data_IF_907531597659
#
_entry.id   IF_907531597659
#
_cell.length_a   1.000
_cell.length_b   1.000
_cell.length_c   1.000
_cell.angle_alpha   90.00
_cell.angle_beta   90.00
_cell.angle_gamma   90.00
#
_symmetry.space_group_name_H-M   'P 1'
#
loop_
_entity.id
_entity.type
_entity.pdbx_description
1 polymer ?
#
# COMPACT_ATOMS: atom_id res chain seq x y z
N UNK A 1 -14.35 -7.81 19.75
CA UNK A 1 -15.83 -7.65 19.99
C UNK A 1 -16.12 -9.09 19.58
N UNK A 2 -15.61 -9.87 18.45
CA UNK A 2 -15.95 -10.97 17.69
C UNK A 2 -15.56 -12.28 18.43
N UNK A 3 -15.51 -12.59 19.92
CA UNK A 3 -14.90 -13.92 20.02
C UNK A 3 -13.71 -13.87 19.75
N UNK A 4 -12.90 -13.55 19.06
CA UNK A 4 -11.66 -14.21 18.58
C UNK A 4 -10.63 -14.28 19.89
N UNK A 5 -9.84 -15.28 19.99
CA UNK A 5 -8.74 -15.49 20.65
C UNK A 5 -7.46 -14.88 19.96
N UNK A 6 -6.93 -13.85 20.66
CA UNK A 6 -5.79 -13.71 21.03
C UNK A 6 -4.65 -14.24 21.15
N UNK A 7 -3.51 -14.44 20.09
CA UNK A 7 -2.56 -15.34 20.98
C UNK A 7 -0.76 -13.73 20.05
N UNK A 8 -0.33 -13.42 20.84
CA UNK A 8 0.81 -12.47 20.76
C UNK A 8 2.28 -13.24 20.83
N UNK A 9 2.83 -12.87 19.85
CA UNK A 9 4.00 -13.64 19.34
C UNK A 9 5.22 -12.10 19.45
N UNK A 10 6.25 -13.04 20.23
CA UNK A 10 7.15 -11.84 20.44
C UNK A 10 8.03 -11.40 19.12
N UNK A 11 8.63 -10.66 18.19
CA UNK A 11 9.09 -10.31 17.37
C UNK A 11 8.33 -9.86 15.94
N UNK A 12 8.70 -9.54 15.06
CA UNK A 12 8.25 -9.08 13.73
C UNK A 12 7.02 -10.15 13.01
N UNK A 13 6.48 -9.42 11.85
CA UNK A 13 5.40 -10.51 10.77
C UNK A 13 6.33 -11.92 10.56
N UNK A 14 7.59 -11.95 10.70
CA UNK A 14 8.21 -13.35 9.83
C UNK A 14 7.95 -13.89 11.41
N UNK A 15 7.78 -14.09 12.66
CA UNK A 15 7.80 -14.85 13.72
C UNK A 15 6.68 -15.22 13.52
N UNK A 16 5.66 -13.74 13.06
CA UNK A 16 3.70 -14.00 14.01
C UNK A 16 3.65 -14.86 12.38
N UNK A 17 4.24 -15.07 11.26
CA UNK A 17 3.89 -16.19 10.26
C UNK A 17 4.46 -17.59 10.55
N UNK A 18 5.40 -17.54 10.79
CA UNK A 18 6.08 -18.79 11.56
C UNK A 18 5.12 -19.50 12.46
N UNK A 19 4.67 -19.05 14.00
CA UNK A 19 3.80 -19.40 14.25
C UNK A 19 2.43 -19.79 13.81
N UNK A 20 1.92 -18.68 12.88
CA UNK A 20 0.54 -19.49 12.30
C UNK A 20 0.86 -20.88 10.80
N UNK A 21 1.99 -20.96 10.59
CA UNK A 21 2.22 -22.13 9.89
C UNK A 21 2.34 -23.02 10.85
N UNK A 22 2.84 -22.85 12.21
CA UNK A 22 2.76 -24.24 13.20
C UNK A 22 1.16 -24.72 13.45
N UNK A 23 0.25 -23.33 13.57
CA UNK A 23 -1.15 -23.95 13.75
C UNK A 23 -1.60 -24.35 12.94
N UNK A 24 -1.10 -23.93 11.33
CA UNK A 24 -1.64 -24.44 10.56
C UNK A 24 -1.46 -26.17 10.15
N UNK A 25 -0.17 -26.62 10.85
CA UNK A 25 0.72 -28.11 10.82
C UNK A 25 -0.74 -28.39 11.91
N UNK A 26 -0.90 -27.84 12.57
CA UNK A 26 -2.25 -28.43 13.87
C UNK A 26 -3.20 -28.48 13.53
N UNK A 27 -3.60 -27.81 12.63
CA UNK A 27 -5.40 -28.24 11.58
C UNK A 27 -6.11 -27.10 11.41
N UNK A 28 -5.29 -26.02 12.06
CA UNK A 28 -6.12 -24.56 11.75
C UNK A 28 -6.05 -24.37 10.47
N UNK A 29 -6.79 -23.47 10.08
CA UNK A 29 -6.99 -22.78 8.16
C UNK A 29 -6.18 -21.79 8.69
N UNK A 30 -4.91 -21.14 7.61
CA UNK A 30 -4.33 -19.88 7.23
C UNK A 30 -4.92 -19.49 6.16
N UNK A 31 -5.20 -18.35 6.00
CA UNK A 31 -5.56 -17.94 4.88
C UNK A 31 -4.86 -17.33 3.87
N UNK A 32 -3.59 -17.00 4.24
CA UNK A 32 -2.38 -16.80 3.57
C UNK A 32 -1.82 -15.85 2.81
N UNK A 33 -2.14 -14.33 3.92
CA UNK A 33 -2.42 -13.11 2.60
C UNK A 33 -1.25 -12.69 2.00
N UNK A 34 -0.10 -13.55 2.07
CA UNK A 34 1.28 -13.01 1.45
C UNK A 34 1.05 -13.96 -0.22
N UNK A 35 0.65 -15.17 -0.21
CA UNK A 35 0.74 -16.32 -1.32
C UNK A 35 -0.48 -16.75 -2.39
N UNK A 36 -1.82 -16.14 -1.58
CA UNK A 36 -3.00 -16.24 -1.52
C UNK A 36 -3.82 -15.56 -2.75
N UNK A 37 -3.43 -15.86 -3.97
CA UNK A 37 -4.03 -15.08 -5.30
C UNK A 37 -5.85 -15.07 -4.89
N UNK A 38 -6.17 -14.89 -4.10
CA UNK A 38 -7.58 -14.26 -3.72
C UNK A 38 -7.51 -13.11 -3.26
N UNK A 39 -6.42 -12.93 -3.05
CA UNK A 39 -5.56 -10.90 -2.82
C UNK A 39 -6.04 -10.30 -3.64
N UNK A 40 -4.90 -10.15 -4.47
CA UNK A 40 -4.91 -9.73 -5.77
C UNK A 40 -5.70 -9.91 -6.53
N UNK A 41 -6.44 -11.12 -6.54
CA UNK A 41 -7.88 -10.94 -7.73
C UNK A 41 -9.01 -10.15 -7.21
N UNK A 42 -8.89 -10.60 -5.67
CA UNK A 42 -10.29 -9.14 -5.56
C UNK A 42 -9.77 -7.95 -5.57
N UNK A 43 -8.66 -7.28 -5.64
CA UNK A 43 -8.53 -6.15 -6.03
C UNK A 43 -8.66 -5.77 -7.48
N UNK A 44 -8.47 -6.74 -8.10
CA UNK A 44 -8.46 -6.81 -9.70
C UNK A 44 -10.15 -6.81 -9.69
N UNK A 45 -10.60 -7.68 -9.52
CA UNK A 45 -12.40 -7.52 -9.90
C UNK A 45 -13.44 -6.78 -8.83
N UNK A 46 -12.63 -6.27 -8.05
CA UNK A 46 -13.56 -5.01 -7.24
C UNK A 46 -12.69 -3.75 -6.90
N UNK A 47 -11.82 -3.68 -6.62
CA UNK A 47 -10.92 -2.23 -6.41
C UNK A 47 -10.81 -1.77 -7.83
N UNK A 48 -9.94 -2.54 -8.62
CA UNK A 48 -9.75 -1.94 -10.24
C UNK A 48 -11.06 -1.58 -10.76
N UNK A 49 -12.09 -2.30 -11.13
CA UNK A 49 -13.28 -2.24 -11.43
C UNK A 49 -13.82 -1.03 -10.83
N UNK A 50 -13.98 -0.48 -9.76
CA UNK A 50 -15.00 0.36 -9.12
C UNK A 50 -13.90 1.83 -9.54
N UNK A 51 -13.09 1.81 -9.75
CA UNK A 51 -12.08 3.09 -10.21
C UNK A 51 -12.29 3.25 -11.50
N UNK A 52 -12.50 1.81 -12.63
CA UNK A 52 -12.64 2.19 -13.56
C UNK A 52 -14.05 2.78 -13.69
N UNK A 53 -14.68 2.73 -13.15
CA UNK A 53 -16.25 3.12 -13.12
C UNK A 53 -16.43 4.39 -12.78
N UNK A 54 -15.82 4.88 -11.78
CA UNK A 54 -15.29 6.41 -11.31
C UNK A 54 -14.33 7.58 -11.99
N UNK A 55 -13.60 6.85 -12.59
CA UNK A 55 -12.99 7.91 -13.60
C UNK A 55 -13.60 7.94 -15.01
N UNK A 56 -14.41 7.33 -15.32
CA UNK A 56 -15.99 7.53 -16.37
C UNK A 56 -14.50 7.41 -17.42
N UNK A 57 -14.53 8.97 -18.44
CA UNK A 57 -13.89 9.03 -19.74
C UNK A 57 -12.68 9.08 -19.77
N UNK A 58 -12.16 9.37 -18.41
CA UNK A 58 -10.28 10.13 -17.99
C UNK A 58 -9.84 9.11 -17.91
N UNK A 59 -8.05 9.40 -18.48
CA UNK A 59 -7.37 8.31 -18.83
C UNK A 59 -6.85 8.36 -17.28
N UNK A 60 -6.40 7.22 -16.86
CA UNK A 60 -5.28 7.19 -15.81
C UNK A 60 -3.99 7.22 -15.91
N UNK A 61 -3.20 8.18 -15.86
CA UNK A 61 -1.73 8.38 -15.99
C UNK A 61 -0.69 7.59 -15.21
N UNK A 62 -1.26 7.41 -13.94
CA UNK A 62 -0.55 6.64 -12.44
C UNK A 62 -1.62 6.05 -11.69
N UNK A 63 -1.04 4.39 -11.06
CA UNK A 63 -1.16 4.02 -9.90
C UNK A 63 -0.11 4.28 -8.53
N UNK A 64 -0.22 4.77 -7.80
CA UNK A 64 0.46 4.97 -6.77
C UNK A 64 0.11 4.26 -5.62
N UNK A 65 0.78 2.91 -4.73
CA UNK A 65 0.36 2.43 -3.59
C UNK A 65 1.13 2.12 -2.82
N UNK A 66 1.00 2.02 -1.75
CA UNK A 66 1.91 1.43 -0.55
C UNK A 66 2.26 -0.10 -0.65
N UNK A 67 2.80 -0.98 -0.69
CA UNK A 67 3.31 -2.30 -0.72
C UNK A 67 3.66 -2.91 0.45
N UNK A 68 2.63 -3.96 0.99
CA UNK A 68 2.14 -4.34 2.22
C UNK A 68 2.64 -5.95 1.16
N UNK A 69 1.38 -6.71 1.22
CA UNK A 69 1.43 -7.54 0.83
C UNK A 69 1.42 -8.07 -0.75
N UNK A 70 1.39 -6.67 -1.21
CA UNK A 70 1.15 -6.43 -2.97
C UNK A 70 0.24 -6.75 -3.55
N UNK A 71 -1.30 -7.04 -2.70
CA UNK A 71 -2.46 -7.37 -3.60
C UNK A 71 -2.93 -6.67 -3.80
N UNK A 72 -2.70 -5.01 -3.53
CA UNK A 72 -4.10 -3.90 -3.84
C UNK A 72 -3.21 -3.62 -4.99
N UNK A 73 -2.01 -3.07 -4.90
CA UNK A 73 -1.40 -2.84 -6.30
C UNK A 73 -1.39 -3.75 -7.60
N UNK A 74 -0.82 -4.78 -7.72
CA UNK A 74 -0.89 -6.04 -8.23
C UNK A 74 -2.13 -6.19 -9.20
N UNK A 75 -3.20 -6.63 -8.56
CA UNK A 75 -4.72 -5.94 -8.75
C UNK A 75 -5.08 -5.51 -9.31
N UNK A 76 -4.65 -4.35 -8.92
CA UNK A 76 -5.55 -2.84 -9.68
C UNK A 76 -4.99 -2.65 -10.42
N UNK A 77 -3.28 -2.65 -10.56
CA UNK A 77 -2.39 -2.04 -11.48
C UNK A 77 -2.92 -3.11 -12.72
N UNK A 78 -2.65 -4.33 -12.77
CA UNK A 78 -3.21 -4.94 -13.51
C UNK A 78 -4.46 -5.13 -13.97
N UNK A 79 -6.07 -4.39 -13.50
CA UNK A 79 -6.61 -4.12 -13.76
C UNK A 79 -7.03 -3.23 -14.73
N UNK A 80 -6.28 -1.93 -14.20
CA UNK A 80 -5.97 -0.26 -15.08
C UNK A 80 -5.09 -0.01 -16.15
N UNK A 81 -4.42 -0.90 -16.57
CA UNK A 81 -3.36 -1.47 -17.27
C UNK A 81 -3.68 -1.72 -18.61
N UNK A 82 -5.18 -3.06 -18.23
CA UNK A 82 -5.90 -3.50 -19.60
C UNK A 82 -7.03 -2.36 -20.11
N UNK A 83 -7.45 -1.53 -19.11
CA UNK A 83 -7.83 -0.12 -20.03
C UNK A 83 -6.86 1.25 -20.54
N UNK A 84 -5.79 1.17 -19.96
CA UNK A 84 -4.98 2.05 -19.56
C UNK A 84 -3.27 1.65 -19.84
N UNK A 85 -3.45 1.07 -21.59
CA UNK A 85 -1.83 0.34 -21.43
C UNK A 85 -0.98 1.27 -21.05
N UNK A 86 -0.73 2.65 -21.35
CA UNK A 86 0.63 3.20 -20.66
C UNK A 86 0.26 3.81 -19.15
N UNK A 87 -0.17 3.43 -18.18
CA UNK A 87 -0.35 3.47 -17.24
C UNK A 87 0.93 3.44 -16.50
N UNK A 88 1.27 4.14 -15.43
CA UNK A 88 2.39 3.77 -14.76
C UNK A 88 1.96 3.37 -13.51
N UNK A 89 2.70 2.42 -12.97
CA UNK A 89 2.59 1.72 -11.55
C UNK A 89 3.66 2.39 -10.89
N UNK A 90 3.43 2.69 -9.96
CA UNK A 90 4.35 2.94 -8.70
C UNK A 90 4.30 2.69 -7.55
N UNK A 91 5.25 1.81 -6.99
CA UNK A 91 5.31 1.25 -5.54
C UNK A 91 5.74 2.03 -4.45
N UNK A 92 5.02 2.37 -3.30
CA UNK A 92 5.64 3.04 -2.17
C UNK A 92 5.94 1.99 -0.68
N UNK A 93 7.14 2.08 -0.44
CA UNK A 93 8.34 1.52 0.44
C UNK A 93 8.58 2.30 1.41
N UNK A 94 8.79 2.02 2.81
CA UNK A 94 9.60 2.65 3.83
C UNK A 94 11.10 2.96 3.76
N UNK A 95 11.53 4.18 3.46
CA UNK A 95 13.01 4.58 3.61
C UNK A 95 13.72 3.67 4.01
N UNK A 96 13.73 3.40 5.45
CA UNK A 96 14.09 2.63 6.47
C UNK A 96 14.15 1.46 6.11
N UNK A 97 13.47 0.90 5.09
CA UNK A 97 12.87 -1.07 4.99
C UNK A 97 12.73 -0.73 3.29
N UNK A 98 13.73 -0.70 2.53
CA UNK A 98 13.47 -0.19 1.12
C UNK A 98 14.12 -1.72 0.02
N UNK A 99 13.34 -3.02 0.52
CA UNK A 99 13.30 -4.06 -0.19
C UNK A 99 13.48 -4.20 -2.16
N UNK A 100 12.42 -3.34 -2.02
CA UNK A 100 11.44 -3.54 -3.44
C UNK A 100 12.84 -2.50 -4.25
N UNK A 101 13.34 -1.71 -3.73
CA UNK A 101 14.30 -0.79 -3.94
C UNK A 101 15.59 -1.32 -3.90
N UNK A 102 16.40 -2.61 -3.07
CA UNK A 102 17.11 -3.56 -3.61
C UNK A 102 18.14 -3.43 -2.26
N UNK A 103 17.66 -2.88 -1.44
CA UNK A 103 18.26 -2.48 0.12
C UNK A 103 17.81 -4.14 0.61
N UNK A 104 19.02 -4.22 1.73
CA UNK A 104 18.32 -4.99 3.17
C UNK A 104 17.39 -4.88 3.59
N UNK A 105 16.76 -6.02 4.24
CA UNK A 105 15.80 -5.54 5.12
C UNK A 105 15.93 -4.82 6.64
N UNK A 106 15.24 -3.42 6.37
CA UNK A 106 14.98 -3.08 7.77
C UNK A 106 14.29 -2.74 8.95
N UNK A 107 14.39 -1.81 9.60
CA UNK A 107 13.31 -2.00 10.77
C UNK A 107 12.87 -0.43 10.65
N UNK A 108 11.38 -0.65 10.39
CA UNK A 108 10.54 0.47 10.03
C UNK A 108 9.42 0.87 11.18
N UNK A 109 9.03 2.36 11.21
CA UNK A 109 7.45 2.04 12.31
C UNK A 109 6.35 2.30 11.82
N UNK A 110 6.01 1.57 10.17
CA UNK A 110 4.81 1.59 9.45
C UNK A 110 4.18 0.72 10.19
N UNK A 111 2.83 1.03 9.82
CA UNK A 111 1.58 0.19 9.95
C UNK A 111 1.42 -0.36 8.47
N UNK A 112 1.34 -1.72 8.30
CA UNK A 112 0.44 -2.33 7.05
C UNK A 112 1.30 -2.27 5.84
N UNK A 113 2.64 -1.64 5.69
CA UNK A 113 3.71 -1.59 4.50
C UNK A 113 4.87 -2.07 5.15
N UNK A 114 5.68 -2.06 3.83
CA UNK A 114 7.17 -2.57 4.42
C UNK A 114 7.40 -3.67 5.01
N UNK A 115 6.63 -5.26 4.34
CA UNK A 115 6.88 -6.36 5.44
C UNK A 115 8.39 -6.81 5.88
N UNK A 116 9.77 -6.64 4.80
CA UNK A 116 10.97 -6.67 4.67
C UNK A 116 11.10 -8.20 4.01
N UNK A 117 10.46 -8.58 2.96
CA UNK A 117 10.68 -9.18 2.05
C UNK A 117 9.68 -8.87 1.01
N UNK A 118 10.06 -9.54 -0.32
CA UNK A 118 8.92 -9.25 -1.27
C UNK A 118 8.25 -10.40 -1.73
N UNK A 119 6.72 -10.33 -1.30
CA UNK A 119 5.28 -10.52 -1.36
C UNK A 119 5.64 -11.88 -2.45
N UNK A 120 4.98 -13.24 -2.33
CA UNK A 120 4.76 -13.62 -3.73
C UNK A 120 3.85 -13.34 -4.56
N UNK A 121 2.21 -12.54 -3.39
CA UNK A 121 1.56 -11.96 -4.42
C UNK A 121 1.92 -10.39 -5.43
N UNK A 122 2.85 -9.81 -5.04
CA UNK A 122 3.33 -8.61 -5.61
C UNK A 122 3.67 -9.59 -7.02
N UNK A 123 3.24 -8.48 -8.49
CA UNK A 123 3.73 -8.77 -9.34
C UNK A 123 5.09 -7.55 -9.52
N UNK A 124 6.29 -8.06 -9.45
CA UNK A 124 7.28 -6.89 -9.35
C UNK A 124 7.40 -6.26 -11.18
N UNK A 125 6.83 -7.28 -11.96
CA UNK A 125 7.59 -7.17 -13.69
C UNK A 125 6.30 -6.15 -13.93
N UNK A 126 5.08 -5.60 -12.98
CA UNK A 126 4.08 -4.61 -13.42
C UNK A 126 4.63 -3.54 -12.79
N UNK A 127 5.47 -2.89 -11.80
CA UNK A 127 5.83 -1.89 -11.42
C UNK A 127 6.94 -1.15 -12.31
N UNK A 128 6.98 0.07 -12.73
CA UNK A 128 7.25 1.01 -13.30
C UNK A 128 8.51 1.46 -12.50
N UNK A 129 8.14 2.03 -11.08
CA UNK A 129 9.17 2.61 -10.53
C UNK A 129 8.97 2.04 -8.85
N UNK A 130 9.76 2.35 -8.12
CA UNK A 130 9.71 2.25 -6.53
C UNK A 130 10.23 3.46 -5.64
N UNK A 131 9.10 4.24 -4.97
CA UNK A 131 9.26 5.25 -4.05
C UNK A 131 9.46 5.01 -2.83
N UNK A 132 10.30 5.75 -1.89
CA UNK A 132 10.72 5.62 -0.90
C UNK A 132 10.09 6.80 0.10
N UNK A 133 9.54 6.48 1.15
CA UNK A 133 8.94 7.71 2.21
C UNK A 133 9.52 7.21 3.45
N UNK A 134 10.14 8.52 4.57
CA UNK A 134 10.30 8.27 5.50
C UNK A 134 8.86 8.33 6.55
N UNK A 135 8.61 7.59 7.44
CA UNK A 135 7.70 7.96 8.55
C UNK A 135 7.31 8.66 8.63
N UNK A 136 8.16 9.94 9.45
CA UNK A 136 8.38 11.32 9.55
C UNK A 136 7.72 12.36 8.45
N UNK A 137 7.66 11.73 7.18
CA UNK A 137 7.16 12.16 5.77
C UNK A 137 6.01 12.22 6.04
N UNK A 138 5.83 10.58 6.02
CA UNK A 138 3.89 10.26 5.56
C UNK A 138 2.98 10.81 6.76
N UNK A 139 3.98 10.52 8.35
CA UNK A 139 2.60 11.53 9.39
C UNK A 139 2.50 12.85 9.06
N UNK A 140 3.63 13.78 8.44
CA UNK A 140 3.37 15.28 7.91
C UNK A 140 2.54 15.40 7.04
N UNK A 141 2.52 14.33 5.70
CA UNK A 141 0.96 14.33 5.33
C UNK A 141 -0.35 14.02 5.73
N UNK A 142 -0.22 12.98 6.63
CA UNK A 142 -1.28 12.44 7.44
C UNK A 142 -2.25 13.68 8.17
N UNK A 143 -1.33 14.67 8.86
CA UNK A 143 -1.61 15.90 9.33
C UNK A 143 -2.33 17.13 8.22
N UNK A 144 -1.36 17.25 7.39
CA UNK A 144 -1.77 17.39 6.04
C UNK A 144 -3.11 17.49 5.39
N UNK A 145 -3.81 16.54 4.86
CA UNK A 145 -5.06 15.67 4.79
C UNK A 145 -5.84 16.01 5.74
N UNK A 146 -5.48 15.67 7.14
CA UNK A 146 -6.73 16.14 7.68
C UNK A 146 -6.93 17.53 8.05
N UNK A 147 -6.20 18.37 8.11
CA UNK A 147 -6.18 19.79 8.49
C UNK A 147 -6.72 20.39 7.28
N UNK A 148 -6.13 20.36 5.76
CA UNK A 148 -6.58 21.09 4.51
C UNK A 148 -7.32 20.78 4.16
N UNK A 149 -7.53 19.11 3.54
CA UNK A 149 -8.81 18.33 2.98
C UNK A 149 -9.99 17.37 3.89
N UNK A 150 -9.40 17.71 5.54
CA UNK A 150 -10.97 17.15 5.87
C UNK A 150 -10.78 15.57 5.88
N UNK A 151 -9.21 14.83 5.13
CA UNK A 151 -9.48 13.58 5.38
C UNK A 151 -8.02 12.91 6.19
N UNK A 152 -9.30 11.81 6.96
CA UNK A 152 -8.39 11.17 8.24
C UNK A 152 -7.59 10.18 8.12
N UNK A 153 -6.53 10.06 7.79
CA UNK A 153 -6.22 8.82 7.30
C UNK A 153 -5.10 8.31 8.21
N UNK A 154 -4.25 6.85 7.43
CA UNK A 154 -2.68 6.33 8.44
C UNK A 154 -2.18 6.61 7.84
N UNK A 155 -0.87 6.23 8.45
CA UNK A 155 0.38 6.36 8.03
C UNK A 155 0.83 5.79 6.52
N UNK A 156 0.40 4.78 6.61
CA UNK A 156 0.50 4.17 4.86
C UNK A 156 -0.41 5.07 3.73
N UNK A 157 -1.20 5.61 3.98
CA UNK A 157 -2.20 6.42 3.01
C UNK A 157 -1.25 7.91 2.82
N UNK A 158 -0.59 8.17 4.20
CA UNK A 158 0.04 9.08 4.20
C UNK A 158 1.16 9.26 3.15
N UNK A 159 1.91 8.04 3.13
CA UNK A 159 3.24 8.01 2.70
C UNK A 159 2.78 7.83 0.86
N UNK A 160 1.83 7.12 0.55
CA UNK A 160 0.83 7.04 -0.62
C UNK A 160 0.57 8.35 -1.37
N UNK A 161 -0.04 8.93 -0.40
CA UNK A 161 -0.98 10.39 -1.14
C UNK A 161 0.66 11.36 -1.70
N UNK A 162 1.40 11.42 -0.54
CA UNK A 162 3.15 12.07 -0.63
C UNK A 162 3.47 11.85 -1.71
N UNK A 163 4.02 10.68 -2.43
CA UNK A 163 4.63 9.52 -3.78
C UNK A 163 3.68 9.89 -4.79
N UNK A 164 2.37 10.16 -4.60
CA UNK A 164 1.52 10.51 -5.60
C UNK A 164 1.36 11.58 -6.09
N UNK A 165 1.60 12.67 -5.36
CA UNK A 165 1.41 13.83 -5.19
C UNK A 165 3.03 14.64 -6.11
N UNK A 166 4.11 13.90 -5.89
CA UNK A 166 5.35 13.91 -6.29
C UNK A 166 5.09 13.01 -7.86
N UNK A 167 4.67 11.74 -8.08
CA UNK A 167 4.40 11.70 -9.34
C UNK A 167 3.49 12.58 -10.26
N UNK A 168 2.52 13.18 -9.62
CA UNK A 168 1.46 14.09 -10.59
C UNK A 168 2.55 15.44 -10.83
N UNK A 169 3.60 16.02 -10.32
CA UNK A 169 4.06 17.01 -10.05
C UNK A 169 5.22 16.38 -11.32
N UNK A 170 5.78 15.43 -11.37
CA UNK A 170 6.59 14.99 -11.96
C UNK A 170 5.77 14.94 -13.73
N UNK A 171 5.06 14.01 -13.90
CA UNK A 171 4.08 13.65 -14.96
C UNK A 171 3.44 15.12 -15.50
N UNK A 172 3.45 16.43 -15.02
CA UNK A 172 3.45 17.70 -15.59
C UNK A 172 4.58 18.19 -15.76
N UNK A 173 5.66 18.10 -15.43
CA UNK A 173 6.94 18.26 -15.80
C UNK A 173 7.14 18.02 -17.00
N UNK A 174 6.92 16.61 -17.11
CA UNK A 174 6.90 16.04 -18.71
C UNK A 174 5.67 16.30 -19.67
N UNK A 175 5.30 17.26 -19.55
CA UNK A 175 4.37 17.52 -20.37
C UNK A 175 2.52 16.80 -20.00
N UNK A 176 2.54 16.31 -19.30
CA UNK A 176 1.29 15.62 -19.22
C UNK A 176 0.17 16.80 -19.05
N UNK A 177 -0.82 17.16 -19.87
CA UNK A 177 -2.15 17.90 -18.92
C UNK A 177 -2.77 17.53 -18.37
N UNK A 178 -2.99 17.87 -16.95
CA UNK A 178 -3.81 17.77 -15.89
C UNK A 178 -3.97 15.56 -15.49
N UNK A 179 -2.86 15.46 -15.40
CA UNK A 179 -2.40 14.42 -15.25
C UNK A 179 -3.35 13.64 -13.84
N UNK A 180 -4.10 12.31 -14.06
CA UNK A 180 -4.94 11.62 -12.94
C UNK A 180 -4.09 10.64 -12.30
N UNK A 181 -3.79 11.17 -11.19
CA UNK A 181 -2.99 9.93 -10.46
C UNK A 181 -4.09 9.13 -9.56
N UNK A 182 -4.08 7.68 -9.31
CA UNK A 182 -4.76 7.27 -8.48
C UNK A 182 -4.25 6.75 -7.44
N UNK A 183 -4.44 6.88 -5.90
CA UNK A 183 -3.92 6.24 -4.70
C UNK A 183 -5.12 5.80 -3.83
N UNK A 184 -4.62 4.88 -2.95
CA UNK A 184 -5.84 4.26 -1.90
C UNK A 184 -5.39 4.78 -0.46
N UNK A 185 -6.24 4.97 0.01
CA UNK A 185 -6.72 5.18 1.44
C UNK A 185 -7.22 3.86 2.32
N UNK A 186 -5.93 3.07 2.79
CA UNK A 186 -5.92 2.02 3.60
C UNK A 186 -7.14 1.76 4.85
N UNK A 187 -6.78 3.00 5.31
CA UNK A 187 -7.21 3.39 7.08
C UNK A 187 -7.57 4.69 7.08
N UNK A 188 -8.22 4.73 8.52
CA UNK A 188 -8.30 5.73 9.49
C UNK A 188 -7.55 6.44 10.09
N UNK A 189 -7.09 7.67 10.43
CA UNK A 189 -7.07 8.01 11.99
C UNK A 189 -6.90 7.86 13.04
N UNK A 190 -8.22 7.23 13.27
CA UNK A 190 -8.42 6.84 14.62
C UNK A 190 -7.74 5.37 14.64
N UNK A 191 -7.07 4.86 14.14
CA UNK A 191 -6.03 3.58 14.32
C UNK A 191 -4.97 4.27 14.80
N UNK A 192 -4.55 5.47 14.76
CA UNK A 192 -2.86 5.63 15.16
C UNK A 192 -2.84 7.13 16.12
N UNK A 193 -4.18 7.76 17.16
CA UNK A 193 -4.47 8.13 17.71
C UNK A 193 -3.36 8.26 19.35
N UNK A 194 -3.20 6.51 19.36
CA UNK A 194 -1.89 6.22 20.62
C UNK A 194 -0.32 6.43 19.73
N UNK A 195 -0.55 6.99 18.93
CA UNK A 195 1.26 6.82 18.47
C UNK A 195 2.10 7.96 18.73
N UNK A 196 0.84 9.25 18.91
CA UNK A 196 1.50 10.39 18.77
C UNK A 196 1.19 11.33 17.52
N UNK A 197 1.71 10.58 16.26
CA UNK A 197 0.89 11.38 15.05
C UNK A 197 0.27 12.53 14.47
N UNK A 198 -0.76 12.39 15.73
CA UNK A 198 -1.59 13.61 15.48
C UNK A 198 -1.61 14.48 16.83
N UNK A 199 -0.34 14.56 17.76
CA UNK A 199 -0.35 15.42 18.49
C UNK A 199 0.75 16.74 18.34
N UNK A 200 0.78 18.07 19.06
CA UNK A 200 0.89 18.65 18.38
C UNK A 200 2.35 19.09 18.72
#
# INVERSE_FOLDING_TARGET
>A
AYGTTIELVEGDISAAKERADELEAEGYYQLRQFENDANPGAHYHTTGAEILEQVGDRTVDALVAGVGTGGTITGTGRRLREAFPDLEVVAVEPADNAVLSGEEPGVDDFQGMGPGFISPNLDVDLLDDVLTVTIDEAEVECRRLARDEGVFVGQSSGASNLAARDVAERLREDGVDDPLVVTVFWDSGERYMSTGMFDD
#
